data_IF_104186664803
#
_entry.id   IF_104186664803
#
_cell.length_a   1.000
_cell.length_b   1.000
_cell.length_c   1.000
_cell.angle_alpha   90.00
_cell.angle_beta   90.00
_cell.angle_gamma   90.00
#
_symmetry.space_group_name_H-M   'P 1'
#
loop_
_entity.id
_entity.type
_entity.pdbx_description
1 polymer ?
#
# COMPACT_ATOMS: atom_id res chain seq x y z
N UNK A 1 -7.61 7.00 -28.66
CA UNK A 1 -6.35 6.42 -27.67
C UNK A 1 -5.70 6.95 -26.16
N UNK A 2 -5.71 6.33 -25.59
CA UNK A 2 -5.36 7.37 -23.88
C UNK A 2 -6.51 7.09 -23.21
N UNK A 3 -7.53 6.42 -23.44
CA UNK A 3 -8.29 5.95 -22.21
C UNK A 3 -8.73 4.79 -21.59
N UNK A 4 -9.40 4.68 -20.76
CA UNK A 4 -9.97 3.68 -20.42
C UNK A 4 -10.03 2.37 -21.31
N UNK A 5 -10.67 2.79 -22.27
CA UNK A 5 -10.95 1.49 -23.06
C UNK A 5 -10.18 1.31 -24.48
N UNK A 6 -8.74 1.62 -24.23
CA UNK A 6 -7.76 1.75 -25.30
C UNK A 6 -7.39 0.29 -26.40
N UNK A 7 -7.99 0.15 -27.19
CA UNK A 7 -7.24 -0.89 -27.99
C UNK A 7 -6.72 -1.84 -27.86
N UNK A 8 -5.49 -0.93 -27.59
CA UNK A 8 -3.64 -1.60 -27.07
C UNK A 8 -3.80 -2.37 -26.10
N UNK A 9 -4.52 -2.23 -25.33
CA UNK A 9 -5.08 -2.57 -23.68
C UNK A 9 -5.50 -4.35 -24.13
N UNK A 10 -6.10 -4.15 -25.18
CA UNK A 10 -7.25 -5.53 -25.83
C UNK A 10 -8.36 -4.99 -25.99
N UNK A 11 -9.09 -6.09 -26.64
CA UNK A 11 -10.25 -6.35 -27.24
C UNK A 11 -11.57 -7.07 -26.84
N UNK A 12 -12.95 -6.71 -26.14
CA UNK A 12 -13.78 -7.48 -25.85
C UNK A 12 -14.51 -7.62 -27.06
N UNK A 13 -14.35 -7.14 -28.05
CA UNK A 13 -15.52 -6.85 -29.04
C UNK A 13 -14.71 -7.86 -30.30
N UNK A 14 -15.70 -8.71 -30.84
CA UNK A 14 -15.26 -10.02 -31.90
C UNK A 14 -15.28 -9.33 -33.00
N UNK A 15 -15.92 -7.87 -33.43
CA UNK A 15 -15.22 -7.50 -34.77
C UNK A 15 -13.87 -6.74 -34.81
N UNK A 16 -13.27 -6.48 -33.79
CA UNK A 16 -12.15 -5.62 -33.32
C UNK A 16 -10.76 -6.32 -32.97
N UNK A 17 -10.01 -6.43 -33.49
CA UNK A 17 -8.65 -7.32 -33.17
C UNK A 17 -7.66 -6.22 -32.56
N UNK A 18 -6.71 -6.66 -31.24
CA UNK A 18 -6.10 -6.27 -30.48
C UNK A 18 -4.90 -5.29 -31.29
N UNK A 19 -4.72 -4.14 -30.73
CA UNK A 19 -3.59 -3.33 -31.55
C UNK A 19 -2.03 -3.32 -31.06
N UNK A 20 -2.50 -4.30 -30.21
CA UNK A 20 -0.35 -4.32 -29.62
C UNK A 20 -0.38 -6.26 -30.24
N UNK A 21 -1.13 -6.85 -30.17
CA UNK A 21 -0.74 -8.38 -30.31
C UNK A 21 -1.46 -8.93 -31.69
N UNK A 22 -2.26 -8.19 -32.15
CA UNK A 22 -3.21 -8.46 -33.52
C UNK A 22 -4.30 -9.60 -33.06
N UNK A 23 -4.10 -10.50 -32.43
CA UNK A 23 -5.06 -11.55 -31.54
C UNK A 23 -6.79 -10.82 -31.83
N UNK A 24 -7.94 -11.65 -31.46
CA UNK A 24 -9.03 -11.99 -31.22
C UNK A 24 -9.38 -11.84 -29.90
N UNK A 25 -10.63 -11.88 -29.40
CA UNK A 25 -10.52 -11.48 -27.72
C UNK A 25 -10.72 -12.73 -27.07
N UNK A 26 -10.74 -14.18 -27.60
CA UNK A 26 -10.28 -15.16 -27.25
C UNK A 26 -8.81 -15.58 -26.63
N UNK A 27 -7.67 -15.35 -27.85
CA UNK A 27 -6.84 -15.72 -27.34
C UNK A 27 -5.78 -14.39 -27.03
N UNK A 28 -6.03 -12.99 -27.35
CA UNK A 28 -5.61 -12.05 -26.58
C UNK A 28 -5.49 -12.21 -25.06
N UNK A 29 -4.29 -11.96 -24.32
CA UNK A 29 -4.45 -12.25 -23.03
C UNK A 29 -4.18 -10.86 -22.38
N UNK A 30 -4.71 -9.96 -22.90
CA UNK A 30 -4.55 -8.44 -22.76
C UNK A 30 -3.23 -7.86 -21.83
N UNK A 31 -3.30 -6.35 -22.45
CA UNK A 31 -1.80 -5.67 -22.12
C UNK A 31 -1.87 -4.69 -20.93
N UNK A 32 -1.57 -4.60 -20.12
CA UNK A 32 -1.68 -3.48 -18.93
C UNK A 32 -1.22 -2.36 -19.43
N UNK A 33 -2.32 -1.16 -18.90
CA UNK A 33 -1.89 0.14 -19.04
C UNK A 33 -1.49 0.86 -17.50
N UNK A 34 -1.31 2.08 -17.22
CA UNK A 34 -1.03 2.83 -16.08
C UNK A 34 -1.83 3.71 -15.91
N UNK A 35 -1.80 3.89 -14.78
CA UNK A 35 -2.42 5.66 -14.45
C UNK A 35 -0.84 6.06 -13.50
N UNK A 36 -0.70 7.53 -14.19
CA UNK A 36 0.28 7.70 -13.37
C UNK A 36 -0.79 9.49 -12.05
N UNK A 37 -0.46 9.02 -10.68
CA UNK A 37 -1.31 10.19 -10.17
C UNK A 37 -1.14 11.28 -10.03
N UNK A 38 -1.63 12.34 -9.92
CA UNK A 38 -0.89 13.89 -9.56
C UNK A 38 -0.36 13.72 -8.25
N UNK A 39 -0.64 12.82 -6.98
CA UNK A 39 0.44 12.67 -5.77
C UNK A 39 0.25 11.20 -5.47
N UNK A 40 1.50 11.32 -4.90
CA UNK A 40 1.38 9.43 -3.85
C UNK A 40 0.52 9.45 -2.92
N UNK A 41 0.11 8.08 -2.84
CA UNK A 41 -1.04 7.68 -2.30
C UNK A 41 -0.66 6.22 -1.22
N UNK A 42 -0.73 6.39 -0.28
CA UNK A 42 -0.70 4.96 0.57
C UNK A 42 -1.65 3.61 0.20
N UNK A 43 -1.20 2.74 -0.18
CA UNK A 43 -1.77 1.79 -0.33
C UNK A 43 -2.11 0.71 0.72
N UNK A 44 -3.23 0.89 1.09
CA UNK A 44 -4.32 0.48 2.05
C UNK A 44 -3.76 -1.13 2.74
N UNK A 45 -3.75 -2.15 1.54
CA UNK A 45 -2.87 -3.58 2.38
C UNK A 45 -1.72 -3.15 2.80
N UNK A 46 -0.62 -1.83 2.87
CA UNK A 46 0.24 -1.84 2.93
C UNK A 46 0.50 -0.59 3.93
N UNK A 47 -0.38 -0.21 4.52
CA UNK A 47 -0.49 0.64 5.42
C UNK A 47 0.28 0.84 6.82
N UNK A 48 -0.01 -0.45 7.34
CA UNK A 48 0.32 -1.32 8.83
C UNK A 48 1.47 -1.46 8.75
N UNK A 49 2.32 -1.95 7.27
CA UNK A 49 3.54 -2.33 7.22
C UNK A 49 4.63 -0.92 7.27
N UNK A 50 4.14 -0.35 6.29
CA UNK A 50 4.52 1.16 5.68
C UNK A 50 5.11 1.59 7.38
N UNK A 51 3.50 2.02 8.26
CA UNK A 51 4.22 2.44 9.91
C UNK A 51 4.89 1.78 10.29
N UNK A 52 5.10 0.20 10.68
CA UNK A 52 5.94 -0.32 11.25
C UNK A 52 7.50 -0.16 11.07
N UNK A 53 7.56 -0.12 9.38
CA UNK A 53 8.80 0.62 8.98
C UNK A 53 9.37 2.13 9.16
N UNK A 54 8.65 2.80 9.27
CA UNK A 54 8.49 4.28 9.62
C UNK A 54 8.86 4.11 11.42
N UNK A 55 8.68 3.35 12.09
CA UNK A 55 8.53 3.14 13.29
C UNK A 55 9.95 2.56 13.85
N UNK A 56 10.57 1.98 12.74
CA UNK A 56 12.27 1.18 12.73
C UNK A 56 12.86 2.32 12.65
N UNK A 57 12.72 3.35 11.52
CA UNK A 57 13.75 4.32 10.71
C UNK A 57 13.92 5.42 11.30
N UNK A 58 15.00 6.26 10.82
CA UNK A 58 14.53 7.84 11.28
C UNK A 58 13.90 8.87 10.41
N UNK A 59 12.96 9.54 10.80
CA UNK A 59 11.81 10.15 9.72
C UNK A 59 12.48 10.93 9.20
N UNK A 60 13.80 11.45 9.47
CA UNK A 60 15.04 12.30 8.73
C UNK A 60 16.25 12.29 7.79
N UNK A 61 16.68 11.14 8.26
CA UNK A 61 17.78 10.73 7.54
C UNK A 61 17.65 9.54 7.34
N UNK A 62 16.32 8.56 7.75
CA UNK A 62 16.19 7.25 6.83
C UNK A 62 16.83 6.14 7.03
N UNK A 63 18.03 6.50 8.61
CA UNK A 63 18.44 5.15 8.74
C UNK A 63 18.05 4.17 9.76
N UNK A 64 18.01 3.35 10.25
CA UNK A 64 17.52 2.54 11.14
C UNK A 64 17.87 2.61 12.37
N UNK A 65 16.91 2.97 13.57
CA UNK A 65 17.72 3.33 14.59
C UNK A 65 18.46 2.10 15.76
N UNK A 66 18.47 1.15 15.68
CA UNK A 66 19.51 0.40 15.84
C UNK A 66 20.68 -0.63 15.07
N UNK A 67 21.28 -0.68 15.52
CA UNK A 67 23.08 -1.17 14.97
C UNK A 67 22.96 -2.22 15.73
N UNK A 68 24.04 -3.15 14.82
CA UNK A 68 24.88 -4.03 15.46
C UNK A 68 25.51 -4.18 16.20
N UNK A 69 25.56 -3.05 16.79
CA UNK A 69 26.59 -2.31 18.14
C UNK A 69 26.24 -3.10 19.33
N UNK A 70 24.91 -3.20 19.13
CA UNK A 70 23.89 -3.67 20.41
C UNK A 70 24.51 -4.67 20.44
N UNK A 71 24.99 -5.89 21.23
CA UNK A 71 24.99 -6.97 21.48
C UNK A 71 23.37 -7.82 21.28
N UNK A 72 22.08 -7.18 22.28
CA UNK A 72 20.90 -7.45 22.62
C UNK A 72 20.54 -7.84 20.58
N UNK A 73 20.57 -6.64 20.09
CA UNK A 73 20.27 -6.70 18.62
C UNK A 73 20.63 -7.18 17.60
N UNK A 74 21.86 -7.58 17.50
CA UNK A 74 22.84 -8.50 17.04
C UNK A 74 22.33 -10.02 17.25
N UNK A 75 22.16 -10.37 18.51
CA UNK A 75 21.67 -11.21 18.92
C UNK A 75 20.28 -11.48 18.02
N UNK A 76 19.44 -10.82 18.79
CA UNK A 76 18.12 -10.92 18.06
C UNK A 76 17.81 -11.06 16.76
N UNK A 77 18.60 -10.21 15.76
CA UNK A 77 18.55 -10.10 14.21
C UNK A 77 19.05 -11.75 13.74
N UNK A 78 20.30 -12.27 14.67
CA UNK A 78 20.87 -13.44 14.02
C UNK A 78 20.13 -14.96 14.80
N UNK A 79 18.95 -14.35 15.44
CA UNK A 79 17.64 -15.51 16.20
C UNK A 79 16.64 -15.21 15.13
N UNK A 80 16.67 -14.74 14.37
CA UNK A 80 15.38 -14.72 13.54
C UNK A 80 15.74 -15.10 11.58
N UNK A 81 15.62 -15.95 11.54
CA UNK A 81 16.21 -16.57 9.85
C UNK A 81 14.97 -15.84 8.77
N UNK A 82 13.85 -16.23 9.31
CA UNK A 82 12.48 -15.68 8.52
C UNK A 82 12.40 -14.26 8.55
N UNK A 83 12.75 -13.80 7.20
CA UNK A 83 12.35 -12.28 6.86
C UNK A 83 10.73 -11.39 7.89
N UNK A 84 10.33 -12.42 7.93
CA UNK A 84 8.88 -11.78 8.25
C UNK A 84 8.99 -11.89 9.80
N UNK A 85 9.76 -12.69 10.40
CA UNK A 85 10.08 -12.55 11.84
C UNK A 85 10.70 -11.50 12.49
N UNK A 86 11.91 -11.57 11.65
CA UNK A 86 12.99 -10.25 11.56
C UNK A 86 12.55 -9.04 11.35
N UNK A 87 11.53 -8.85 10.51
CA UNK A 87 11.33 -7.14 10.63
C UNK A 87 10.27 -7.07 12.04
N UNK A 88 9.83 -7.94 12.34
CA UNK A 88 8.83 -7.94 13.71
C UNK A 88 9.40 -7.99 14.75
N UNK A 89 10.91 -8.20 15.04
CA UNK A 89 11.50 -8.64 16.03
C UNK A 89 12.33 -7.12 16.20
N UNK A 90 13.09 -6.15 15.02
CA UNK A 90 13.70 -5.47 14.59
C UNK A 90 12.98 -4.28 15.12
N UNK A 91 11.14 -4.14 14.88
CA UNK A 91 10.59 -3.01 14.99
C UNK A 91 10.02 -2.86 16.67
N UNK A 92 9.68 -4.26 17.12
CA UNK A 92 9.68 -4.34 18.53
C UNK A 92 10.95 -3.47 19.60
N UNK A 93 11.98 -3.87 19.01
CA UNK A 93 13.15 -3.08 19.61
C UNK A 93 13.52 -1.75 19.43
N UNK A 94 13.01 -1.29 18.31
CA UNK A 94 12.94 0.16 17.46
C UNK A 94 12.09 0.99 17.85
N UNK A 95 10.99 0.23 18.04
CA UNK A 95 9.37 1.61 18.37
C UNK A 95 9.96 2.22 19.51
N UNK A 96 10.43 1.53 20.50
CA UNK A 96 10.87 2.23 21.94
C UNK A 96 12.02 3.33 21.91
N UNK A 97 12.64 3.70 20.64
CA UNK A 97 13.64 4.56 20.30
C UNK A 97 12.86 5.55 19.62
N UNK A 98 12.94 6.99 20.51
CA UNK A 98 12.51 8.44 20.30
C UNK A 98 13.97 9.09 20.07
N UNK A 99 14.63 8.82 19.97
CA UNK A 99 16.19 9.84 19.69
C UNK A 99 17.18 9.12 18.45
N UNK A 100 17.17 9.64 17.65
CA UNK A 100 18.47 8.64 16.56
C UNK A 100 19.92 9.68 17.10
N UNK A 101 20.39 8.35 17.68
CA UNK A 101 21.73 8.61 18.27
C UNK A 101 22.88 9.47 17.67
N UNK A 102 23.39 10.62 17.91
CA UNK A 102 24.54 10.99 16.90
C UNK A 102 25.36 10.29 17.84
N UNK A 103 26.62 10.43 17.00
CA UNK A 103 28.37 9.69 17.39
C UNK A 103 29.07 10.90 18.33
N UNK A 104 28.44 12.53 17.66
CA UNK A 104 28.82 13.15 18.80
C UNK A 104 28.93 13.18 20.66
N UNK A 105 28.13 12.75 20.69
CA UNK A 105 27.99 12.86 22.36
C UNK A 105 28.32 11.93 23.49
N UNK A 106 29.41 11.19 22.75
CA UNK A 106 30.30 10.40 22.91
C UNK A 106 32.04 10.64 23.41
N UNK A 107 32.54 12.16 23.22
CA UNK A 107 33.58 12.25 22.92
C UNK A 107 34.35 12.73 24.27
N UNK A 108 33.25 12.64 25.70
CA UNK A 108 33.76 13.23 26.73
C UNK A 108 34.46 12.55 28.01
N UNK A 109 33.73 10.98 27.91
CA UNK A 109 34.26 10.16 29.22
C UNK A 109 34.19 8.97 28.40
N UNK A 110 35.11 8.19 28.14
CA UNK A 110 35.29 6.83 27.24
C UNK A 110 37.14 6.23 27.87
N UNK A 111 37.03 5.40 29.04
CA UNK A 111 37.56 4.74 29.71
C UNK A 111 38.43 3.74 28.74
N UNK A 112 39.89 3.51 28.37
CA UNK A 112 40.68 2.61 27.50
C UNK A 112 40.44 1.49 27.64
N UNK A 113 39.04 0.66 28.39
CA UNK A 113 39.28 -0.78 28.09
C UNK A 113 38.20 -0.90 27.57
N UNK A 114 37.15 0.27 27.21
CA UNK A 114 35.93 -0.82 26.33
C UNK A 114 36.26 -0.40 24.96
N UNK A 115 35.63 -1.87 23.69
CA UNK A 115 35.95 -1.87 22.97
C UNK A 115 35.26 -0.81 22.24
N UNK A 116 35.66 0.32 21.47
CA UNK A 116 34.94 1.11 20.44
C UNK A 116 33.87 0.59 19.68
N UNK A 117 32.60 1.08 20.16
CA UNK A 117 31.40 0.72 19.99
C UNK A 117 31.40 1.47 18.07
N UNK A 118 31.07 0.78 17.12
CA UNK A 118 31.35 1.30 15.73
C UNK A 118 29.96 2.27 15.79
N UNK A 119 30.04 3.34 15.03
CA UNK A 119 29.74 4.65 14.91
C UNK A 119 28.33 4.55 13.79
N UNK A 120 27.46 4.83 14.64
CA UNK A 120 25.49 4.64 14.39
C UNK A 120 25.77 5.82 13.10
N UNK A 121 26.60 6.78 13.45
CA UNK A 121 25.97 8.00 11.88
C UNK A 121 24.29 8.12 12.29
N UNK A 122 24.05 8.51 13.26
CA UNK A 122 22.45 9.16 13.68
C UNK A 122 22.74 10.61 13.23
N UNK A 123 21.38 11.35 13.19
CA UNK A 123 21.44 12.79 12.60
C UNK A 123 20.43 13.92 14.18
N UNK A 124 20.33 12.72 15.75
CA UNK A 124 20.13 13.72 16.22
C UNK A 124 18.64 13.74 16.96
N UNK A 125 17.95 13.62 15.87
CA UNK A 125 16.45 13.94 15.72
C UNK A 125 15.21 13.27 16.88
N UNK A 126 15.06 14.21 16.89
CA UNK A 126 13.77 13.43 18.16
C UNK A 126 12.87 12.60 16.94
N UNK A 127 12.45 11.89 17.17
CA UNK A 127 11.65 10.86 16.50
C UNK A 127 9.95 10.54 17.66
N UNK A 128 9.17 10.95 16.15
CA UNK A 128 7.62 11.12 16.65
C UNK A 128 7.20 9.67 16.92
N UNK A 129 5.96 9.75 17.45
CA UNK A 129 5.33 8.66 17.66
C UNK A 129 4.31 8.26 16.76
N UNK A 130 4.43 7.33 15.92
CA UNK A 130 3.44 7.29 14.84
C UNK A 130 2.11 6.62 14.79
N UNK A 131 1.11 7.41 14.84
CA UNK A 131 0.04 6.67 14.78
C UNK A 131 -1.14 7.05 13.74
N UNK A 132 -2.09 5.66 13.09
CA UNK A 132 -2.64 5.22 12.59
C UNK A 132 -4.02 5.53 12.83
N UNK A 133 -4.81 6.22 11.71
CA UNK A 133 -6.43 6.76 12.01
C UNK A 133 -6.96 6.70 10.47
N UNK A 134 -7.84 5.66 10.26
CA UNK A 134 -8.14 4.99 8.97
C UNK A 134 -7.23 4.77 8.04
N UNK A 135 -6.96 5.48 7.02
CA UNK A 135 -6.51 5.76 5.85
C UNK A 135 -5.31 6.76 6.01
N UNK A 136 -5.12 7.84 6.94
CA UNK A 136 -4.16 8.68 7.60
C UNK A 136 -2.69 7.97 8.43
N UNK A 137 -1.65 8.38 8.13
CA UNK A 137 -0.48 8.35 9.52
C UNK A 137 -0.13 9.79 10.09
N UNK A 138 -0.36 9.71 11.40
CA UNK A 138 0.04 11.52 12.13
C UNK A 138 1.23 10.67 12.84
N UNK A 139 2.07 11.99 12.41
CA UNK A 139 3.41 11.96 13.86
C UNK A 139 2.78 12.76 15.07
N UNK A 140 3.28 12.25 16.08
CA UNK A 140 3.03 13.19 17.36
C UNK A 140 4.55 13.28 18.38
N UNK A 141 4.87 14.10 18.17
CA UNK A 141 5.91 14.64 18.85
C UNK A 141 5.55 15.14 20.51
N UNK A 142 6.31 14.49 21.41
CA UNK A 142 6.53 14.58 22.87
C UNK A 142 7.19 15.70 23.59
N UNK A 143 6.54 16.75 23.74
CA UNK A 143 7.74 17.66 24.18
C UNK A 143 8.28 17.01 25.35
N UNK A 144 9.80 17.75 25.78
CA UNK A 144 10.74 17.14 26.35
C UNK A 144 10.20 17.38 27.88
N UNK A 145 10.13 16.62 28.76
CA UNK A 145 9.86 17.04 30.41
C UNK A 145 10.79 17.77 30.80
N UNK A 146 11.44 19.16 30.78
CA UNK A 146 12.36 20.28 30.99
C UNK A 146 12.39 21.07 30.70
N UNK A 147 10.76 21.63 29.88
CA UNK A 147 10.38 22.71 29.26
C UNK A 147 9.62 23.69 29.45
N UNK A 148 9.60 23.49 31.11
CA UNK A 148 8.04 24.39 31.25
C UNK A 148 8.47 24.28 32.91
N UNK A 149 9.43 25.37 33.91
CA UNK A 149 9.01 26.40 34.75
C UNK A 149 7.64 27.25 34.68
N UNK A 150 7.01 27.20 34.03
CA UNK A 150 5.88 27.46 33.53
C UNK A 150 4.60 26.71 33.61
N UNK A 151 3.61 26.68 34.44
CA UNK A 151 2.65 26.37 35.67
C UNK A 151 0.94 26.20 34.43
N UNK A 152 1.55 27.35 33.24
CA UNK A 152 0.43 27.44 32.37
C UNK A 152 -0.15 26.56 31.02
N UNK A 153 1.35 25.94 31.15
CA UNK A 153 1.27 24.40 29.97
C UNK A 153 1.14 23.28 30.10
N UNK A 154 0.24 23.06 31.13
CA UNK A 154 -0.62 21.73 31.00
C UNK A 154 -1.42 21.12 30.33
N UNK A 155 -1.69 22.21 29.57
CA UNK A 155 -3.26 21.94 28.48
C UNK A 155 -3.13 22.24 26.86
N UNK A 156 -1.09 21.90 26.28
CA UNK A 156 -1.02 22.48 25.00
C UNK A 156 -1.22 20.87 24.46
N UNK A 157 -2.08 20.69 23.62
CA UNK A 157 -2.19 19.32 23.09
C UNK A 157 -0.82 18.62 22.04
N UNK A 158 -0.45 17.70 22.36
CA UNK A 158 0.37 17.28 21.56
C UNK A 158 0.46 17.22 19.96
N UNK A 159 1.86 18.40 19.21
CA UNK A 159 1.61 18.19 18.13
C UNK A 159 1.16 17.30 17.02
N UNK A 160 0.18 17.24 16.73
CA UNK A 160 -0.09 15.95 15.73
C UNK A 160 -0.43 16.47 14.42
N UNK A 161 0.62 16.28 13.04
CA UNK A 161 1.17 16.78 12.22
C UNK A 161 0.62 15.39 11.28
N UNK A 162 -0.37 15.72 10.05
CA UNK A 162 -0.60 14.20 9.35
C UNK A 162 0.64 13.98 8.11
N UNK A 163 1.13 12.75 8.61
CA UNK A 163 2.57 12.38 7.52
C UNK A 163 2.13 11.88 6.17
N UNK A 164 1.62 12.85 5.08
CA UNK A 164 1.57 13.02 3.92
C UNK A 164 2.01 11.85 3.06
N UNK A 165 1.44 10.90 1.84
CA UNK A 165 2.13 9.66 1.62
C UNK A 165 3.17 10.62 0.69
N UNK A 166 3.54 11.44 -0.14
CA UNK A 166 4.76 11.81 -0.50
C UNK A 166 5.95 11.76 0.39
N UNK A 167 5.80 12.75 1.61
CA UNK A 167 6.42 12.44 2.70
C UNK A 167 7.23 11.51 3.57
N UNK A 168 5.81 10.38 3.33
CA UNK A 168 6.88 9.45 3.73
C UNK A 168 7.64 8.68 2.82
N UNK A 169 7.05 8.68 1.46
CA UNK A 169 7.77 8.04 0.45
C UNK A 169 9.15 8.34 0.40
N UNK A 170 9.46 9.80 0.30
CA UNK A 170 10.88 10.47 0.72
C UNK A 170 11.83 10.04 1.75
N UNK A 171 10.96 10.01 3.18
CA UNK A 171 11.68 9.37 3.96
C UNK A 171 12.34 7.67 3.71
N UNK A 172 11.27 6.95 3.22
CA UNK A 172 11.28 5.25 2.57
C UNK A 172 12.48 5.25 1.76
N UNK A 173 12.58 6.48 0.95
CA UNK A 173 13.79 5.98 -0.51
C UNK A 173 15.04 6.59 0.54
N UNK A 174 15.37 7.28 1.62
CA UNK A 174 16.42 7.30 2.13
C UNK A 174 17.31 6.39 2.38
N UNK A 175 16.45 4.74 2.74
CA UNK A 175 16.54 3.93 3.40
C UNK A 175 17.96 3.32 2.86
N UNK A 176 19.17 2.90 3.42
CA UNK A 176 20.11 2.24 2.78
C UNK A 176 19.92 1.11 2.70
N UNK A 177 20.87 0.12 1.24
CA UNK A 177 20.02 -1.29 1.33
C UNK A 177 20.90 -2.27 2.33
N UNK A 178 21.67 -1.70 3.13
CA UNK A 178 22.44 -2.33 4.34
C UNK A 178 21.36 -2.83 5.67
N UNK A 179 20.56 -1.39 5.73
CA UNK A 179 19.27 -1.81 6.84
C UNK A 179 17.63 -2.14 5.83
N UNK A 180 17.94 -2.46 5.05
CA UNK A 180 16.89 -2.74 4.38
C UNK A 180 16.77 -4.62 4.58
N UNK A 181 18.27 -4.63 4.69
CA UNK A 181 18.79 -6.57 4.78
C UNK A 181 18.63 -6.89 6.18
N UNK A 182 18.53 -6.00 7.02
CA UNK A 182 18.77 -5.97 8.45
C UNK A 182 17.34 -6.22 8.68
N UNK A 183 16.37 -5.58 8.34
CA UNK A 183 15.05 -5.42 8.66
C UNK A 183 14.27 -6.64 7.97
N UNK A 184 15.24 -7.31 7.35
CA UNK A 184 14.18 -8.55 6.53
C UNK A 184 13.82 -8.03 5.29
N UNK A 185 13.99 -6.87 4.88
CA UNK A 185 13.25 -6.67 3.06
C UNK A 185 14.23 -6.91 2.10
N UNK A 186 13.81 -6.59 1.01
CA UNK A 186 14.80 -7.32 -0.40
C UNK A 186 14.90 -5.88 -1.31
N UNK A 187 16.22 -5.53 -1.19
CA UNK A 187 16.17 -4.73 -2.17
C UNK A 187 15.66 -4.84 -3.46
N UNK A 188 15.57 -6.16 -4.06
CA UNK A 188 15.28 -6.14 -5.29
C UNK A 188 13.76 -6.46 -5.80
N UNK A 189 12.80 -7.20 -4.69
CA UNK A 189 11.54 -7.53 -4.67
C UNK A 189 10.79 -6.55 -4.30
N UNK A 190 11.21 -5.94 -3.24
CA UNK A 190 10.59 -5.48 -1.78
C UNK A 190 10.88 -4.30 -1.29
N UNK A 191 11.14 -3.62 -1.90
CA UNK A 191 11.45 -1.93 -1.64
C UNK A 191 10.28 -1.31 -0.99
N UNK A 192 11.08 -0.58 0.30
CA UNK A 192 9.67 0.12 1.17
C UNK A 192 9.00 1.39 0.37
N UNK A 193 9.30 2.12 -0.94
CA UNK A 193 9.18 3.12 -1.01
C UNK A 193 8.15 2.51 -2.20
N UNK A 194 7.72 1.27 -2.90
CA UNK A 194 6.97 0.67 -3.72
C UNK A 194 5.77 0.49 -3.05
N UNK A 195 5.42 0.36 -1.54
CA UNK A 195 4.48 0.54 -0.78
C UNK A 195 3.61 1.58 -0.57
N UNK A 196 3.77 2.70 -1.54
CA UNK A 196 3.56 3.67 -1.37
C UNK A 196 3.26 3.88 -3.02
N UNK A 197 2.11 4.35 -3.58
CA UNK A 197 1.70 4.24 -4.67
C UNK A 197 1.60 5.20 -5.62
N UNK A 198 2.62 5.43 -6.39
CA UNK A 198 2.60 6.99 -7.67
C UNK A 198 2.22 6.21 -8.70
N UNK A 199 1.88 5.54 -9.50
CA UNK A 199 1.83 4.88 -10.17
C UNK A 199 0.63 3.33 -10.33
N UNK A 200 -0.55 3.63 -10.53
CA UNK A 200 -1.42 2.33 -10.31
C UNK A 200 -1.40 1.75 -12.08
N UNK A 201 -1.63 0.47 -11.38
CA UNK A 201 -1.57 -0.56 -13.14
C UNK A 201 -2.67 -1.13 -13.49
N UNK A 202 -3.57 -0.46 -14.51
CA UNK A 202 -4.84 -0.44 -15.07
C UNK A 202 -4.80 -2.32 -15.68
N UNK A 203 -5.69 -2.81 -15.31
CA UNK A 203 -6.07 -3.96 -15.63
C UNK A 203 -6.46 -4.03 -16.68
N UNK A 204 -6.31 -5.01 -18.32
CA UNK A 204 -6.76 -4.83 -19.35
C UNK A 204 -8.35 -5.16 -19.61
N UNK A 205 -9.27 -4.87 -20.12
CA UNK A 205 -10.37 -5.20 -20.84
C UNK A 205 -10.91 -6.68 -20.30
N UNK A 206 -10.45 -7.73 -20.29
CA UNK A 206 -10.20 -9.22 -20.23
C UNK A 206 -10.32 -9.18 -18.55
N UNK A 207 -9.79 -8.61 -17.69
CA UNK A 207 -10.18 -8.52 -16.18
C UNK A 207 -11.38 -7.70 -15.81
N UNK A 208 -11.80 -7.13 -16.73
CA UNK A 208 -12.54 -6.07 -16.80
C UNK A 208 -13.69 -5.82 -17.69
N UNK A 209 -14.82 -6.87 -17.82
CA UNK A 209 -15.05 -7.08 -18.95
C UNK A 209 -16.63 -6.06 -18.91
N UNK A 210 -16.94 -5.79 -20.14
CA UNK A 210 -18.12 -4.84 -20.13
C UNK A 210 -19.40 -5.96 -20.58
N UNK A 211 -20.58 -5.45 -20.08
CA UNK A 211 -21.78 -6.11 -20.63
C UNK A 211 -22.64 -5.19 -21.46
N UNK A 212 -23.01 -6.03 -22.52
CA UNK A 212 -23.90 -5.39 -23.66
C UNK A 212 -25.26 -6.08 -23.97
N UNK A 213 -26.28 -5.20 -23.44
CA UNK A 213 -27.54 -5.39 -23.14
C UNK A 213 -28.83 -4.35 -24.50
N UNK A 214 -29.34 -5.29 -25.40
CA UNK A 214 -30.16 -4.63 -26.17
C UNK A 214 -29.23 -2.71 -26.30
N UNK A 215 -28.68 -2.87 -26.81
CA UNK A 215 -27.62 -1.95 -27.50
C UNK A 215 -27.39 -0.62 -26.44
N UNK A 216 -27.22 -1.10 -24.78
CA UNK A 216 -26.76 -0.35 -23.75
C UNK A 216 -25.49 -1.41 -23.20
N UNK A 217 -24.26 -0.53 -23.53
CA UNK A 217 -22.80 -1.11 -22.47
C UNK A 217 -22.72 -0.83 -21.13
N UNK A 218 -22.86 -1.62 -20.52
CA UNK A 218 -22.85 -1.52 -19.04
C UNK A 218 -21.26 -1.99 -18.78
N UNK A 219 -20.38 -0.93 -18.23
CA UNK A 219 -19.08 -1.41 -17.74
C UNK A 219 -18.86 -1.96 -16.76
N UNK A 220 -17.89 -2.64 -16.57
CA UNK A 220 -17.23 -3.64 -15.00
C UNK A 220 -17.36 -2.51 -14.03
N UNK A 221 -17.55 -2.63 -12.81
CA UNK A 221 -17.26 -1.84 -11.56
C UNK A 221 -15.98 -1.18 -11.35
N UNK A 222 -14.67 -2.13 -11.66
CA UNK A 222 -13.80 -1.68 -11.99
C UNK A 222 -13.29 -0.26 -12.56
N UNK A 223 -13.95 -0.57 -13.92
CA UNK A 223 -13.58 0.39 -14.84
C UNK A 223 -14.50 1.89 -14.40
N UNK A 224 -15.78 2.04 -13.80
CA UNK A 224 -15.79 2.82 -12.86
C UNK A 224 -14.95 3.81 -11.90
N UNK A 225 -14.20 2.43 -11.27
CA UNK A 225 -13.92 3.11 -10.03
C UNK A 225 -12.38 3.63 -10.72
N UNK A 226 -11.84 3.37 -11.46
CA UNK A 226 -10.80 3.67 -12.33
C UNK A 226 -11.14 4.98 -12.96
N UNK A 227 -12.05 5.53 -13.23
CA UNK A 227 -13.12 6.25 -13.93
C UNK A 227 -12.66 7.73 -13.15
N UNK A 228 -13.23 7.21 -11.97
CA UNK A 228 -13.50 8.30 -10.57
C UNK A 228 -11.89 8.92 -10.25
N UNK A 229 -10.92 7.42 -9.73
CA UNK A 229 -9.26 7.70 -9.78
C UNK A 229 -8.71 8.89 -11.01
N UNK A 230 -9.43 8.50 -11.95
CA UNK A 230 -9.00 9.33 -13.16
C UNK A 230 -9.05 10.47 -13.00
N UNK A 231 -10.06 10.98 -13.15
CA UNK A 231 -10.97 12.38 -12.98
C UNK A 231 -10.44 13.06 -11.29
N UNK A 232 -10.59 12.10 -10.33
CA UNK A 232 -9.93 12.70 -9.44
C UNK A 232 -8.19 13.60 -9.55
N UNK A 233 -7.54 12.46 -9.69
CA UNK A 233 -6.12 12.89 -10.68
C UNK A 233 -5.97 13.96 -11.13
N UNK A 234 -7.07 14.25 -12.36
CA UNK A 234 -6.49 15.45 -13.38
C UNK A 234 -7.49 16.50 -12.23
N UNK A 235 -8.30 16.46 -11.92
CA UNK A 235 -8.93 17.75 -10.84
C UNK A 235 -7.83 18.08 -9.79
N UNK A 236 -7.26 16.99 -9.10
CA UNK A 236 -5.87 17.30 -8.38
C UNK A 236 -4.89 18.06 -9.11
N UNK A 237 -4.25 17.72 -10.31
CA UNK A 237 -3.48 18.30 -11.09
C UNK A 237 -3.86 19.58 -11.49
N UNK A 238 -5.30 19.96 -12.14
CA UNK A 238 -5.38 20.98 -12.06
C UNK A 238 -5.78 22.35 -11.08
N UNK A 239 -5.77 21.48 -9.92
CA UNK A 239 -5.63 22.86 -8.45
C UNK A 239 -4.50 23.03 -8.13
N UNK A 240 -3.35 21.87 -8.03
CA UNK A 240 -1.94 22.15 -7.93
C UNK A 240 -1.64 23.13 -8.96
N UNK A 241 -1.93 23.50 -10.00
CA UNK A 241 -1.52 24.01 -11.26
C UNK A 241 -2.19 25.66 -11.11
N UNK A 242 -3.00 25.84 -10.77
CA UNK A 242 -4.10 27.17 -10.64
C UNK A 242 -3.54 27.70 -8.86
N UNK A 243 -2.96 26.77 -8.26
CA UNK A 243 -2.38 27.73 -7.15
C UNK A 243 -3.56 27.36 -6.07
N UNK A 244 -4.43 26.55 -6.08
CA UNK A 244 -5.58 26.43 -4.79
C UNK A 244 -4.83 26.61 -3.77
N UNK A 245 -6.20 26.56 -2.75
CA UNK A 245 -5.34 26.67 -1.45
C UNK A 245 -5.22 25.62 -0.73
N UNK A 246 -4.04 24.85 0.23
CA UNK A 246 -3.94 23.95 0.26
C UNK A 246 -4.61 22.88 1.49
N UNK A 247 -5.53 23.47 2.03
CA UNK A 247 -6.57 22.93 2.65
C UNK A 247 -7.78 22.09 1.06
N UNK A 248 -7.85 22.83 0.32
CA UNK A 248 -8.72 22.27 -0.97
C UNK A 248 -7.95 21.48 -1.23
N UNK A 249 -7.04 21.38 -2.10
CA UNK A 249 -5.20 20.37 -2.48
C UNK A 249 -5.57 19.27 -1.44
N UNK A 250 -5.53 19.48 0.13
CA UNK A 250 -5.57 18.14 1.01
C UNK A 250 -6.99 17.20 0.79
N UNK A 251 -7.87 18.13 0.84
CA UNK A 251 -9.68 17.32 0.56
C UNK A 251 -9.35 16.50 -0.67
N UNK A 252 -8.72 17.09 -1.56
CA UNK A 252 -9.15 15.73 -2.86
C UNK A 252 -8.01 14.98 -3.15
N UNK A 253 -6.84 15.34 -2.42
CA UNK A 253 -6.23 14.30 -2.21
C UNK A 253 -6.80 13.42 -1.15
N UNK A 254 -6.99 13.62 -0.39
CA UNK A 254 -7.91 12.37 0.67
C UNK A 254 -9.01 11.59 -0.31
N UNK A 255 -9.64 12.17 -0.79
CA UNK A 255 -10.22 11.84 -2.02
C UNK A 255 -10.03 10.69 -2.71
N UNK A 256 -8.71 11.05 -3.53
CA UNK A 256 -7.94 10.36 -4.24
C UNK A 256 -7.41 9.12 -3.33
N UNK A 257 -6.78 8.97 -2.28
CA UNK A 257 -6.57 8.28 -1.13
C UNK A 257 -8.12 7.22 -1.17
N UNK A 258 -9.01 7.51 -0.76
CA UNK A 258 -10.04 6.63 -0.66
C UNK A 258 -10.36 6.22 -1.72
N UNK A 259 -10.67 7.09 -3.03
CA UNK A 259 -11.04 5.95 -4.96
C UNK A 259 -9.95 4.63 -4.66
N UNK A 260 -8.63 4.56 -4.94
CA UNK A 260 -7.32 4.40 -4.55
C UNK A 260 -7.52 2.58 -3.53
N UNK A 261 -7.80 3.66 -1.99
CA UNK A 261 -8.16 2.26 -1.06
C UNK A 261 -9.47 1.27 -1.42
N UNK A 262 -10.37 1.69 -2.03
CA UNK A 262 -11.78 1.47 -2.03
C UNK A 262 -11.39 0.50 -3.65
N UNK A 263 -10.84 0.99 -4.57
CA UNK A 263 -10.67 0.13 -5.53
C UNK A 263 -10.05 -0.91 -4.91
N UNK A 264 -9.10 -1.12 -4.39
CA UNK A 264 -8.16 -2.52 -3.78
C UNK A 264 -9.09 -3.32 -2.91
N UNK A 265 -9.84 -2.58 -2.04
CA UNK A 265 -10.73 -3.01 -0.90
C UNK A 265 -11.81 -1.92 -0.17
N UNK A 266 -13.28 -2.71 -0.93
CA UNK A 266 -14.67 -1.88 -0.47
C UNK A 266 -14.69 -2.21 1.35
N UNK A 267 -14.16 -3.24 2.08
CA UNK A 267 -14.84 -3.47 3.41
C UNK A 267 -13.58 -3.23 3.79
N UNK A 268 -12.91 -2.06 3.93
CA UNK A 268 -12.35 -0.79 4.95
C UNK A 268 -12.86 -0.94 6.03
N UNK A 269 -12.63 -1.39 7.37
CA UNK A 269 -13.21 -1.25 8.49
C UNK A 269 -13.41 0.39 8.76
N UNK A 270 -14.10 0.96 9.65
CA UNK A 270 -14.09 2.89 9.85
C UNK A 270 -13.95 3.47 8.70
N UNK A 271 -14.19 3.35 7.13
CA UNK A 271 -14.02 3.66 6.39
C UNK A 271 -16.12 3.54 5.52
N UNK A 272 -16.40 4.42 4.75
CA UNK A 272 -17.39 4.47 4.12
C UNK A 272 -17.04 3.69 2.31
N UNK A 273 -18.30 2.92 2.38
CA UNK A 273 -18.21 1.44 1.47
C UNK A 273 -18.54 2.62 -0.31
N UNK A 274 -17.81 2.28 -0.85
CA UNK A 274 -18.18 2.75 -2.32
C UNK A 274 -19.18 2.16 -3.08
N UNK A 275 -20.13 2.93 -3.33
CA UNK A 275 -21.79 2.30 -3.66
C UNK A 275 -21.10 3.40 -5.24
N UNK A 276 -22.13 2.16 -6.14
CA UNK A 276 -22.29 2.60 -7.85
C UNK A 276 -23.62 3.55 -7.25
N UNK A 277 -24.20 4.24 -8.52
CA UNK A 277 -25.58 5.07 -8.64
C UNK A 277 -26.34 4.43 -8.22
N UNK A 278 -26.25 2.97 -8.54
CA UNK A 278 -28.00 1.86 -8.11
C UNK A 278 -27.90 1.75 -6.61
N UNK A 279 -26.56 2.46 -5.62
CA UNK A 279 -26.95 1.85 -4.66
C UNK A 279 -25.92 0.68 -4.18
N UNK A 280 -25.63 0.00 -5.17
CA UNK A 280 -24.91 -1.12 -4.77
C UNK A 280 -23.80 -0.81 -4.47
N UNK A 281 -22.97 -1.86 -3.43
CA UNK A 281 -21.95 -1.69 -3.57
C UNK A 281 -20.84 -1.91 -4.11
N UNK A 282 -19.17 -0.90 -4.54
CA UNK A 282 -18.54 -1.42 -5.91
C UNK A 282 -17.74 -2.86 -5.81
N UNK A 283 -17.89 -3.68 -6.54
CA UNK A 283 -17.20 -5.15 -6.30
C UNK A 283 -15.56 -4.97 -6.66
N UNK A 284 -14.93 -4.81 -5.76
CA UNK A 284 -13.58 -4.59 -5.91
C UNK A 284 -12.42 -5.74 -5.92
N UNK A 285 -11.21 -5.49 -6.25
CA UNK A 285 -10.22 -6.71 -6.69
C UNK A 285 -10.43 -7.67 -5.12
N UNK A 286 -9.75 -7.21 -4.11
CA UNK A 286 -9.89 -7.94 -2.93
C UNK A 286 -11.33 -8.89 -2.96
N UNK A 287 -12.56 -8.61 -3.20
CA UNK A 287 -13.47 -9.29 -3.36
C UNK A 287 -13.95 -10.26 -4.41
N UNK A 288 -13.58 -10.14 -5.42
CA UNK A 288 -13.25 -11.10 -6.60
C UNK A 288 -12.30 -12.13 -5.73
N UNK A 289 -11.50 -11.92 -5.17
CA UNK A 289 -10.56 -12.87 -4.98
C UNK A 289 -11.03 -14.23 -3.97
N UNK A 290 -11.59 -13.09 -3.06
CA UNK A 290 -12.14 -13.80 -1.23
C UNK A 290 -13.12 -14.64 -2.03
N UNK A 291 -13.67 -15.61 -0.44
CA UNK A 291 -15.10 -15.81 -0.91
C UNK A 291 -15.65 -17.48 -1.49
N UNK A 292 -17.06 -17.95 -1.01
CA UNK A 292 -17.13 -19.15 -1.46
C UNK A 292 -17.16 -18.88 -3.55
N UNK A 293 -17.76 -17.83 -3.77
CA UNK A 293 -17.76 -17.55 -5.26
C UNK A 293 -16.62 -16.90 -5.51
N UNK A 294 -15.13 -16.55 -4.83
CA UNK A 294 -14.19 -15.51 -5.08
C UNK A 294 -13.32 -16.86 -6.08
N UNK A 295 -12.78 -16.04 -6.94
CA UNK A 295 -11.80 -16.88 -8.30
C UNK A 295 -11.15 -17.66 -7.62
N UNK A 296 -10.33 -17.60 -6.23
CA UNK A 296 -9.51 -18.89 -5.79
C UNK A 296 -10.73 -20.44 -5.71
N UNK A 297 -11.64 -20.17 -4.62
CA UNK A 297 -12.18 -21.40 -4.32
C UNK A 297 -13.35 -21.86 -5.23
N UNK A 298 -13.86 -20.70 -6.03
CA UNK A 298 -15.08 -20.57 -7.52
C UNK A 298 -14.17 -21.21 -8.64
N UNK A 299 -13.23 -20.92 -9.29
CA UNK A 299 -12.70 -20.92 -10.83
C UNK A 299 -11.26 -21.69 -9.95
N UNK A 300 -10.26 -21.65 -8.92
CA UNK A 300 -9.40 -22.41 -9.13
C UNK A 300 -9.92 -23.91 -8.17
N UNK A 301 -9.93 -24.08 -7.54
CA UNK A 301 -10.25 -25.10 -6.49
C UNK A 301 -11.60 -26.19 -6.88
N UNK A 302 -12.87 -25.18 -7.66
CA UNK A 302 -13.99 -26.19 -8.12
C UNK A 302 -14.40 -25.56 -9.57
N UNK A 303 -14.00 -26.06 -10.62
CA UNK A 303 -14.74 -25.65 -11.69
C UNK A 303 -15.71 -26.50 -12.05
N UNK A 304 -16.08 -25.69 -12.68
CA UNK A 304 -17.62 -26.51 -13.80
C UNK A 304 -16.24 -26.80 -15.31
N UNK A 305 -17.19 -28.44 -14.90
CA UNK A 305 -16.30 -29.23 -16.38
C UNK A 305 -17.35 -29.07 -17.80
N UNK A 306 -16.75 -29.52 -18.63
CA UNK A 306 -17.39 -29.75 -20.12
C UNK A 306 -17.47 -31.49 -19.61
N UNK A 307 -18.60 -31.58 -21.10
CA UNK A 307 -18.74 -33.30 -20.94
C UNK A 307 -19.13 -34.46 -19.50
N UNK A 308 -19.54 -33.58 -18.73
CA UNK A 308 -20.75 -33.93 -17.54
C UNK A 308 -22.00 -33.94 -17.68
N UNK A 309 -22.72 -35.17 -17.43
CA UNK A 309 -24.22 -34.83 -16.82
C UNK A 309 -24.78 -35.47 -15.55
N UNK A 310 -25.58 -34.82 -15.43
CA UNK A 310 -25.92 -35.11 -13.94
C UNK A 310 -27.55 -35.62 -14.29
N UNK A 311 -28.10 -36.60 -13.63
CA UNK A 311 -29.65 -37.22 -13.86
C UNK A 311 -29.70 -37.88 -12.47
N UNK A 312 -31.23 -38.24 -12.09
CA UNK A 312 -31.55 -38.64 -10.69
C UNK A 312 -31.61 -40.36 -11.15
N UNK A 313 -30.19 -41.14 -10.50
CA UNK A 313 -30.20 -42.58 -10.52
C UNK A 313 -31.60 -43.34 -10.04
N UNK A 314 -31.69 -44.30 -10.79
CA UNK A 314 -32.67 -45.87 -10.47
C UNK A 314 -31.98 -47.17 -10.37
N UNK A 315 -32.01 -48.03 -9.69
CA UNK A 315 -31.90 -49.16 -9.69
C UNK A 315 -32.25 -50.17 -10.90
N UNK A 316 -31.24 -50.79 -11.37
CA UNK A 316 -31.47 -51.28 -12.72
C UNK A 316 -30.98 -52.53 -12.60
N UNK A 317 -31.71 -54.17 -12.39
CA UNK A 317 -31.25 -55.37 -11.73
C UNK A 317 -30.20 -55.87 -13.34
N UNK A 318 -30.69 -55.41 -14.29
CA UNK A 318 -30.73 -56.21 -15.27
C UNK A 318 -28.88 -55.57 -16.23
N UNK A 319 -28.23 -54.48 -15.52
CA UNK A 319 -27.60 -54.07 -16.02
C UNK A 319 -25.94 -54.90 -14.96
N UNK A 320 -25.21 -55.34 -15.79
CA UNK A 320 -23.89 -55.87 -14.86
C UNK A 320 -23.15 -54.98 -14.69
N UNK A 321 -22.36 -55.35 -13.31
CA UNK A 321 -21.27 -54.42 -12.99
C UNK A 321 -19.96 -54.05 -13.29
#
# INVERSE_FOLDING_TARGET
VGGLMDPRMGTIDRNFKCQTCGEGPGDCPGHFGHIELARPVYHAGFLVKVKKILECICVNCGKLKADLGDDVFRNMVKRADNPKRRLQVVWEYCKGKMLCESDDMKEEEEDPEKPQRPSHGGCGHIQPLIRKDGLKLFLVYKKRKGDDDDEDVKMAQPEKRMLTAAEAHGILRKIPASDLRLMGLSERYARPEWMILSVIPVPPPQVRPSIMSDSLRSEDDLTYKLADILKTSATLRKHDAEGAPAHVVSEIEQLLQFHVATYMDNEIAGQPRAMQKSGRPVKAIRSRLKGKEGRLRGNLMGKRVDFSARTVITGDPNIAL
#
